data_IF_116657124464
#
_entry.id   IF_116657124464
#
_cell.length_a   1.000
_cell.length_b   1.000
_cell.length_c   1.000
_cell.angle_alpha   90.00
_cell.angle_beta   90.00
_cell.angle_gamma   90.00
#
_symmetry.space_group_name_H-M   'P 1'
#
loop_
_entity.id
_entity.type
_entity.pdbx_description
1 polymer ?
#
# COMPACT_ATOMS: atom_id res chain seq x y z
N UNK A 1 -22.36 6.64 5.02
CA UNK A 1 -21.61 8.47 5.40
C UNK A 1 -20.75 8.38 4.32
N UNK A 2 -20.59 8.44 3.00
CA UNK A 2 -19.27 8.56 2.59
C UNK A 2 -18.18 9.53 2.88
N UNK A 3 -16.61 9.22 3.13
CA UNK A 3 -15.77 9.80 3.70
C UNK A 3 -14.95 10.09 3.08
N UNK A 4 -14.24 10.92 2.38
CA UNK A 4 -13.28 11.10 1.01
C UNK A 4 -12.15 11.65 2.24
N UNK A 5 -10.57 10.79 2.00
CA UNK A 5 -9.43 11.43 2.37
C UNK A 5 -8.77 11.54 1.20
N UNK A 6 -7.48 12.76 1.30
CA UNK A 6 -6.97 12.52 0.25
C UNK A 6 -5.38 12.88 1.06
N UNK A 7 -4.62 11.38 0.78
CA UNK A 7 -3.29 10.75 1.45
C UNK A 7 -2.32 11.06 0.23
N UNK A 8 -0.84 11.44 1.09
CA UNK A 8 0.42 11.97 0.50
C UNK A 8 0.95 10.36 0.04
N UNK A 9 0.94 9.65 1.04
CA UNK A 9 1.51 8.64 1.39
C UNK A 9 0.83 7.30 0.63
N UNK A 10 0.49 7.21 -0.29
CA UNK A 10 -0.40 5.96 -1.14
C UNK A 10 0.98 5.03 -2.34
N UNK A 11 1.66 4.15 -1.51
CA UNK A 11 2.53 3.47 -2.29
C UNK A 11 2.11 1.49 -2.84
N UNK A 12 2.59 1.99 -3.76
CA UNK A 12 3.03 -0.59 -4.04
C UNK A 12 3.88 -0.59 -3.26
N UNK A 13 4.01 -1.90 -2.82
CA UNK A 13 5.06 -2.43 -2.41
C UNK A 13 4.70 -4.14 -2.39
N UNK A 14 5.88 -4.85 -2.17
CA UNK A 14 5.91 -6.32 -1.81
C UNK A 14 5.99 -6.66 -0.50
N UNK A 15 5.69 -8.11 -0.39
CA UNK A 15 5.35 -8.30 1.54
C UNK A 15 7.24 -8.41 1.81
N UNK A 16 8.14 -8.57 0.92
CA UNK A 16 9.49 -7.92 1.20
C UNK A 16 10.09 -6.89 1.81
N UNK A 17 9.57 -5.78 1.78
CA UNK A 17 9.44 -4.22 2.44
C UNK A 17 9.70 -4.62 3.88
N UNK A 18 9.20 -4.79 4.53
CA UNK A 18 8.81 -5.56 6.03
C UNK A 18 10.29 -6.24 6.33
N UNK A 19 10.68 -7.43 5.75
CA UNK A 19 12.03 -7.45 6.00
C UNK A 19 13.56 -6.47 6.29
N UNK A 20 13.08 -5.04 5.14
CA UNK A 20 14.20 -4.01 4.99
C UNK A 20 13.90 -3.31 6.06
N UNK A 21 12.67 -3.26 6.12
CA UNK A 21 12.02 -1.80 7.17
C UNK A 21 11.45 -2.51 8.54
N UNK A 22 12.40 -2.47 9.44
CA UNK A 22 11.60 -2.34 11.06
C UNK A 22 10.52 -1.92 11.46
N UNK A 23 9.46 -1.88 10.72
CA UNK A 23 7.88 -1.77 10.53
C UNK A 23 7.17 -2.98 12.10
N UNK A 24 6.76 -2.24 13.46
CA UNK A 24 5.85 -2.83 14.33
C UNK A 24 4.87 -2.78 13.79
N UNK A 25 3.86 -3.90 13.22
CA UNK A 25 2.99 -4.15 13.38
C UNK A 25 1.86 -4.69 14.76
N UNK A 26 0.90 -3.99 14.68
CA UNK A 26 0.06 -3.79 15.63
C UNK A 26 -0.98 -5.23 15.46
N UNK A 27 -1.54 -5.20 13.99
CA UNK A 27 -2.36 -6.13 13.46
C UNK A 27 -2.19 -6.99 12.43
N UNK A 28 -2.39 -8.14 11.94
CA UNK A 28 -1.92 -8.50 10.61
C UNK A 28 -0.37 -9.83 10.79
N UNK A 29 -0.08 -9.89 9.71
CA UNK A 29 1.71 -10.78 9.38
C UNK A 29 2.55 -10.34 8.38
N UNK A 30 3.35 -9.62 8.66
CA UNK A 30 4.41 -8.87 7.64
C UNK A 30 4.62 -9.67 6.47
N UNK A 31 4.61 -11.23 6.54
CA UNK A 31 5.02 -11.89 5.67
C UNK A 31 4.03 -12.53 4.85
N UNK A 32 2.74 -11.94 4.92
CA UNK A 32 1.53 -12.50 4.40
C UNK A 32 0.45 -11.30 3.70
N UNK A 33 0.65 -9.93 4.60
CA UNK A 33 -0.07 -9.14 4.35
C UNK A 33 -0.32 -8.08 3.35
N UNK A 34 0.62 -8.46 2.12
CA UNK A 34 1.15 -7.60 0.59
C UNK A 34 0.96 -8.58 -0.24
N UNK A 35 0.56 -10.06 0.14
CA UNK A 35 0.76 -11.40 -0.59
C UNK A 35 -0.32 -11.28 -1.73
N UNK A 36 -1.40 -11.04 -1.36
CA UNK A 36 -2.19 -11.02 -1.95
C UNK A 36 -3.03 -9.81 -2.93
N UNK A 37 -3.37 -9.43 -4.20
CA UNK A 37 -3.83 -8.52 -5.29
C UNK A 37 -4.54 -7.55 -4.59
N UNK A 38 -5.41 -6.35 -4.45
CA UNK A 38 -6.09 -5.88 -3.81
C UNK A 38 -6.35 -5.95 -2.10
N UNK A 39 -5.10 -6.17 -1.50
CA UNK A 39 -5.06 -6.02 0.07
C UNK A 39 -3.90 -4.36 0.29
N UNK A 40 -3.85 -4.08 1.31
CA UNK A 40 -3.15 -3.11 2.02
C UNK A 40 -2.77 -2.79 3.20
N UNK A 41 -1.92 -2.62 3.90
CA UNK A 41 -1.03 -2.27 5.09
C UNK A 41 -1.65 -0.89 5.18
N UNK A 42 -2.00 -0.43 6.59
CA UNK A 42 -2.45 1.06 6.96
C UNK A 42 -1.26 1.20 8.25
N UNK A 43 -0.89 2.58 8.36
CA UNK A 43 -0.61 2.69 9.44
C UNK A 43 -1.47 3.19 10.67
N UNK A 44 -1.20 3.87 12.13
CA UNK A 44 -2.04 3.56 13.03
C UNK A 44 -3.12 4.81 13.07
N UNK A 45 -2.76 5.95 12.22
CA UNK A 45 -2.62 7.10 12.09
C UNK A 45 -4.23 7.09 11.14
N UNK A 46 -3.70 6.61 10.01
CA UNK A 46 -4.80 6.28 9.23
C UNK A 46 -6.08 5.49 9.14
N UNK A 47 -5.39 4.26 10.17
CA UNK A 47 -6.53 3.29 10.86
C UNK A 47 -7.22 4.49 11.70
N UNK A 48 -7.19 5.34 12.41
CA UNK A 48 -7.98 5.94 13.16
C UNK A 48 -9.15 7.29 13.01
N UNK A 49 -7.83 7.81 11.75
CA UNK A 49 -8.47 8.61 10.76
C UNK A 49 -10.13 8.13 9.41
N UNK A 50 -9.78 6.71 9.40
CA UNK A 50 -10.79 6.43 8.47
C UNK A 50 -11.87 5.85 9.55
N UNK A 51 -11.35 4.90 10.31
CA UNK A 51 -12.50 3.46 11.06
C UNK A 51 -12.74 4.22 12.22
N UNK A 52 -12.22 5.44 13.06
CA UNK A 52 -12.32 5.74 14.23
C UNK A 52 -12.27 4.94 15.36
N UNK A 53 -13.31 4.38 16.37
CA UNK A 53 -12.71 3.05 17.09
C UNK A 53 -13.12 1.88 16.61
N UNK A 54 -13.70 2.01 15.46
CA UNK A 54 -13.82 0.55 14.88
C UNK A 54 -12.59 -0.33 14.17
N UNK A 55 -12.79 -1.57 14.37
CA UNK A 55 -11.61 -2.73 13.81
C UNK A 55 -11.46 -2.43 12.26
N UNK A 56 -10.08 -2.42 11.69
CA UNK A 56 -10.24 -1.86 9.99
C UNK A 56 -9.87 -2.72 9.25
N UNK A 57 -9.71 -4.34 10.07
CA UNK A 57 -9.52 -5.42 9.27
C UNK A 57 -10.38 -6.30 9.24
N UNK A 58 -9.69 -6.64 8.03
CA UNK A 58 -10.73 -6.83 6.93
C UNK A 58 -11.99 -6.26 5.97
N UNK A 59 -11.99 -4.70 6.46
CA UNK A 59 -12.53 -3.83 5.92
C UNK A 59 -12.13 -3.63 4.45
N UNK A 60 -12.75 -3.18 3.89
CA UNK A 60 -12.25 -2.39 2.57
C UNK A 60 -12.43 -0.87 2.38
N UNK A 61 -11.25 -0.41 1.56
CA UNK A 61 -10.99 1.28 1.55
C UNK A 61 -11.48 1.10 -0.14
N UNK A 62 -12.10 2.32 -0.40
CA UNK A 62 -12.45 2.40 -1.84
C UNK A 62 -11.16 3.61 -2.07
N UNK A 63 -10.42 3.02 -3.21
CA UNK A 63 -9.39 3.93 -3.38
C UNK A 63 -9.49 4.73 -4.61
N UNK A 64 -10.53 5.28 -4.89
CA UNK A 64 -10.66 6.46 -5.90
C UNK A 64 -11.64 5.63 -7.24
N UNK A 65 -12.80 5.06 -6.33
CA UNK A 65 -13.87 4.36 -7.28
C UNK A 65 -13.17 3.19 -8.33
N UNK A 66 -12.34 2.84 -8.95
CA UNK A 66 -11.74 2.06 -9.07
C UNK A 66 -10.86 0.82 -8.35
N UNK A 67 -9.86 0.96 -7.22
CA UNK A 67 -9.05 -0.13 -6.26
C UNK A 67 -9.69 -0.36 -5.04
N UNK A 68 -10.82 -1.62 -4.94
CA UNK A 68 -10.81 -1.91 -4.00
C UNK A 68 -10.13 -2.74 -2.71
N UNK A 69 -9.38 -1.93 -1.32
CA UNK A 69 -8.35 -2.03 -1.15
C UNK A 69 -9.08 -3.06 0.29
N UNK A 70 -8.73 -4.09 0.44
CA UNK A 70 -9.04 -4.85 1.54
C UNK A 70 -7.76 -4.85 2.77
N UNK A 71 -8.19 -4.37 4.16
CA UNK A 71 -6.87 -4.07 4.93
C UNK A 71 -6.83 -5.13 5.86
N UNK A 72 -5.62 -5.69 5.60
CA UNK A 72 -4.62 -7.02 5.76
C UNK A 72 -3.66 -6.66 6.73
N UNK A 73 -3.79 -5.64 6.93
CA UNK A 73 -2.54 -5.30 8.43
C UNK A 73 -2.73 -3.44 9.12
N UNK A 74 -2.42 -3.36 9.90
CA UNK A 74 -2.18 -2.24 10.69
C UNK A 74 -0.58 -2.50 11.50
N UNK A 75 0.31 -1.57 10.97
CA UNK A 75 1.34 -1.06 11.42
C UNK A 75 1.09 0.37 12.73
N UNK A 76 2.23 0.31 13.41
CA UNK A 76 2.63 1.61 14.28
C UNK A 76 3.12 2.64 13.23
N UNK A 77 2.58 4.37 13.74
CA UNK A 77 3.43 4.90 12.40
C UNK A 77 4.81 5.08 12.70
N UNK A 78 5.19 5.38 11.41
CA UNK A 78 6.85 4.73 11.72
C UNK A 78 6.95 6.27 11.64
N UNK A 79 8.94 6.14 12.78
CA UNK A 79 9.22 7.27 13.37
C UNK A 79 9.27 8.47 13.17
N UNK A 80 9.19 9.78 13.23
CA UNK A 80 9.37 10.72 12.55
C UNK A 80 10.52 11.20 11.89
N UNK A 81 11.81 10.51 12.38
CA UNK A 81 13.40 10.32 12.04
C UNK A 81 13.32 9.35 10.25
N UNK A 82 12.41 8.91 10.29
CA UNK A 82 12.23 7.60 9.16
C UNK A 82 12.80 8.71 7.43
N UNK A 83 13.03 7.78 6.87
CA UNK A 83 12.89 8.44 5.53
C UNK A 83 11.94 8.23 4.82
N UNK A 84 11.12 6.72 4.97
CA UNK A 84 10.30 6.33 4.50
C UNK A 84 8.95 5.96 5.11
N UNK A 85 7.86 7.25 4.76
CA UNK A 85 6.23 7.28 5.68
C UNK A 85 5.68 7.19 4.54
N UNK A 86 4.72 5.91 5.12
CA UNK A 86 3.50 6.19 4.00
C UNK A 86 2.17 6.16 5.04
N UNK A 87 0.79 5.95 4.54
CA UNK A 87 -0.69 6.20 4.99
C UNK A 87 -1.05 4.89 4.37
N UNK A 88 -0.98 4.75 3.09
CA UNK A 88 -1.30 3.30 3.03
C UNK A 88 0.12 2.26 1.80
N UNK A 89 0.37 0.98 2.23
CA UNK A 89 0.95 0.31 1.71
C UNK A 89 -0.12 -0.48 0.70
N UNK A 90 0.19 -0.73 -0.34
CA UNK A 90 -0.28 -1.63 -1.24
C UNK A 90 -0.12 -2.73 -1.94
N UNK A 91 -0.56 -4.00 -1.87
CA UNK A 91 0.40 -4.90 -2.50
C UNK A 91 0.51 -4.79 -3.83
N UNK A 92 2.25 -4.69 -4.58
CA UNK A 92 2.15 -4.73 -5.38
C UNK A 92 1.85 -5.44 -6.70
N UNK A 93 1.36 -6.33 -6.35
CA UNK A 93 0.61 -7.57 -7.11
C UNK A 93 -0.86 -6.81 -7.65
N UNK A 94 -1.33 -5.59 -7.03
CA UNK A 94 -2.62 -5.01 -7.44
C UNK A 94 -2.10 -4.50 -8.70
N UNK A 95 -0.90 -4.20 -8.60
CA UNK A 95 -0.20 -3.13 -9.88
C UNK A 95 -0.17 -3.76 -11.37
N UNK A 96 -1.47 -2.85 -11.89
CA UNK A 96 -1.62 -3.27 -13.47
C UNK A 96 -2.67 -4.16 -13.28
N UNK A 97 -3.50 -4.66 -12.36
CA UNK A 97 -3.85 -5.32 -12.40
C UNK A 97 -5.30 -5.23 -12.56
N UNK A 98 -6.61 -4.82 -13.54
CA UNK A 98 -7.54 -4.17 -13.69
C UNK A 98 -8.63 -4.54 -12.80
N UNK A 99 -9.28 -3.21 -11.52
CA UNK A 99 -10.39 -4.05 -11.43
C UNK A 99 -11.25 -3.15 -12.10
N UNK A 100 -12.18 -4.65 -12.50
CA UNK A 100 -13.12 -4.13 -13.51
C UNK A 100 -13.48 -3.51 -14.64
N UNK A 101 -13.11 -4.27 -16.02
CA UNK A 101 -13.43 -3.08 -17.26
C UNK A 101 -12.68 -1.97 -17.36
N UNK A 102 -11.53 -2.13 -18.06
CA UNK A 102 -10.83 -0.69 -19.03
C UNK A 102 -11.06 0.61 -18.62
N UNK A 103 -9.99 1.07 -17.50
CA UNK A 103 -9.66 2.71 -17.42
C UNK A 103 -8.12 2.61 -18.02
N UNK A 104 -7.54 1.91 -17.20
CA UNK A 104 -6.62 1.74 -16.99
C UNK A 104 -5.65 0.57 -18.24
N UNK A 105 -5.94 -0.59 -18.64
CA UNK A 105 -5.31 -1.34 -19.17
C UNK A 105 -4.52 -0.99 -20.34
N UNK A 106 -5.17 0.28 -21.45
CA UNK A 106 -4.47 0.61 -22.32
C UNK A 106 -2.91 1.79 -21.76
N UNK A 107 -3.29 1.97 -20.39
CA UNK A 107 -2.07 3.02 -19.99
C UNK A 107 -0.75 1.79 -19.73
N UNK A 108 -1.15 1.20 -19.21
CA UNK A 108 -0.40 -0.43 -18.61
C UNK A 108 0.18 -1.20 -19.17
N UNK A 109 -0.30 -1.62 -20.59
CA UNK A 109 0.44 -2.34 -21.51
C UNK A 109 1.69 -1.83 -21.99
N UNK A 110 2.65 -1.83 -21.19
CA UNK A 110 3.95 -1.28 -21.34
C UNK A 110 4.73 -1.87 -22.05
N UNK A 111 5.06 -1.13 -23.24
CA UNK A 111 6.61 -1.53 -23.97
C UNK A 111 7.64 -0.54 -23.19
N UNK A 112 8.62 -0.67 -23.29
CA UNK A 112 9.64 -0.44 -22.79
C UNK A 112 9.80 1.56 -23.02
N UNK A 113 8.54 2.16 -23.98
CA UNK A 113 8.59 3.80 -24.32
C UNK A 113 7.86 4.05 -23.79
N UNK A 114 6.95 3.88 -22.35
CA UNK A 114 5.51 4.18 -22.06
C UNK A 114 5.66 4.27 -20.22
N UNK A 115 7.15 4.31 -19.98
CA UNK A 115 7.50 5.22 -18.65
C UNK A 115 7.52 6.67 -18.90
N UNK A 116 7.25 7.42 -19.34
CA UNK A 116 6.74 8.69 -19.78
C UNK A 116 5.68 9.49 -18.32
N UNK A 117 4.85 8.23 -17.78
CA UNK A 117 4.11 8.64 -16.63
C UNK A 117 4.35 7.88 -15.18
N UNK A 118 6.11 8.41 -14.93
CA UNK A 118 6.70 7.55 -13.97
C UNK A 118 5.84 7.48 -12.20
N UNK A 119 5.60 6.42 -11.68
CA UNK A 119 5.46 6.54 -10.12
C UNK A 119 6.83 6.70 -9.92
N UNK A 120 7.29 7.43 -8.74
CA UNK A 120 8.46 7.42 -8.66
C UNK A 120 8.50 6.15 -7.69
N UNK A 121 9.42 5.02 -8.49
CA UNK A 121 10.24 4.15 -7.54
C UNK A 121 11.08 4.53 -6.71
N UNK A 122 11.08 3.82 -5.74
CA UNK A 122 11.86 3.58 -4.81
C UNK A 122 12.34 2.43 -4.41
N UNK A 123 13.64 2.20 -4.44
CA UNK A 123 14.81 0.81 -4.76
C UNK A 123 15.79 0.97 -3.34
N UNK A 124 15.35 -0.07 -2.89
CA UNK A 124 16.39 -0.35 -1.57
C UNK A 124 16.65 -1.87 -1.63
N UNK A 125 18.06 -2.05 -1.57
CA UNK A 125 19.25 -2.71 -1.46
C UNK A 125 19.14 -3.23 0.09
N UNK A 126 19.08 -4.06 0.63
CA UNK A 126 19.88 -4.70 1.94
C UNK A 126 21.36 -5.31 1.14
N UNK A 127 22.06 -4.71 2.05
CA UNK A 127 23.47 -5.24 2.11
C UNK A 127 23.71 -6.02 3.21
N UNK A 128 24.74 -7.13 2.57
CA UNK A 128 24.96 -8.01 3.52
C UNK A 128 26.73 -7.72 3.88
N UNK A 129 26.37 -7.81 5.81
CA UNK A 129 27.59 -7.28 6.37
C UNK A 129 28.49 -8.18 6.42
N UNK A 130 30.03 -8.00 5.52
CA UNK A 130 30.86 -9.21 6.41
C UNK A 130 31.02 -9.58 7.44
#
# INVERSE_FOLDING_TARGET
>A
DGKEFWEKGFFFADSTVFDLFSYSFIRGNPQTALNAPFTVVINQSTAKKYFGDDDPMGKVINAEDFLMLTVTGIIEDPPVNSHFHFDLLVSFSSFGTPPGQNMYGDLYRGNFSNFGLNPVIYTYLLLQKD
#
